data_IF_714110361973
#
_entry.id   IF_714110361973
#
_cell.length_a   1.000
_cell.length_b   1.000
_cell.length_c   1.000
_cell.angle_alpha   90.00
_cell.angle_beta   90.00
_cell.angle_gamma   90.00
#
_symmetry.space_group_name_H-M   'P 1'
#
loop_
_entity.id
_entity.type
_entity.pdbx_description
1 polymer ?
#
# COMPACT_ATOMS: atom_id res chain seq x y z
N UNK A 1 -10.30 -13.59 -12.72
CA UNK A 1 -10.63 -12.92 -13.59
C UNK A 1 -10.42 -11.51 -13.59
N UNK A 2 -11.50 -11.33 -12.53
CA UNK A 2 -11.54 -9.82 -11.55
C UNK A 2 -9.97 -9.28 -10.89
N UNK A 3 -9.53 -9.96 -10.24
CA UNK A 3 -8.35 -9.50 -9.57
C UNK A 3 -7.46 -9.28 -10.62
N UNK A 4 -7.21 -9.87 -11.51
CA UNK A 4 -5.89 -9.19 -12.70
C UNK A 4 -6.67 -8.27 -13.34
N UNK A 5 -8.26 -7.82 -13.60
CA UNK A 5 -8.26 -6.68 -13.93
C UNK A 5 -8.31 -5.33 -12.95
N UNK A 6 -8.40 -5.83 -11.77
CA UNK A 6 -8.39 -4.73 -10.93
C UNK A 6 -6.90 -4.71 -10.50
N UNK A 7 -5.90 -5.66 -10.59
CA UNK A 7 -4.93 -5.42 -10.33
C UNK A 7 -4.09 -4.32 -11.50
N UNK A 8 -4.31 -4.88 -13.24
CA UNK A 8 -3.94 -4.09 -14.32
C UNK A 8 -4.48 -2.37 -14.18
N UNK A 9 -5.42 -2.35 -13.52
CA UNK A 9 -6.18 -1.04 -13.60
C UNK A 9 -5.42 0.11 -11.84
N UNK A 10 -5.32 -0.92 -10.87
CA UNK A 10 -4.31 -0.12 -9.86
C UNK A 10 -3.17 0.46 -10.59
N UNK A 11 -2.14 -0.48 -11.14
CA UNK A 11 -0.93 -0.46 -11.19
C UNK A 11 -0.85 0.90 -12.39
N UNK A 12 -2.17 0.89 -13.61
CA UNK A 12 -2.17 1.75 -14.62
C UNK A 12 -2.21 3.36 -13.93
N UNK A 13 -3.13 3.02 -13.03
CA UNK A 13 -3.50 4.26 -12.33
C UNK A 13 -2.18 4.50 -11.23
N UNK A 14 -1.48 3.89 -10.43
CA UNK A 14 -0.12 4.07 -9.97
C UNK A 14 1.08 4.79 -11.11
N UNK A 15 0.82 4.29 -12.32
CA UNK A 15 1.78 4.57 -13.39
C UNK A 15 1.38 5.54 -13.84
N UNK A 16 0.18 5.94 -13.92
CA UNK A 16 0.17 7.26 -14.60
C UNK A 16 -0.49 8.67 -13.65
N UNK A 17 0.21 8.18 -12.22
CA UNK A 17 -0.29 9.69 -11.41
C UNK A 17 1.05 10.69 -11.54
N UNK A 18 0.02 11.87 -11.48
CA UNK A 18 0.85 12.79 -10.86
C UNK A 18 0.58 12.94 -9.22
N UNK A 19 1.65 12.27 -8.82
CA UNK A 19 1.31 12.06 -7.49
C UNK A 19 2.03 13.32 -6.33
N UNK A 20 0.81 13.60 -5.64
CA UNK A 20 1.54 14.43 -4.29
C UNK A 20 2.25 13.74 -3.56
N UNK A 21 2.41 13.16 -3.14
CA UNK A 21 3.01 12.22 -2.32
C UNK A 21 3.29 10.73 -2.48
N UNK A 22 4.31 10.00 -2.68
CA UNK A 22 4.76 8.58 -3.26
C UNK A 22 6.13 8.28 -1.89
N UNK A 23 5.96 7.05 -1.28
CA UNK A 23 6.57 6.16 -0.74
C UNK A 23 6.83 5.08 -1.16
N UNK A 24 8.23 4.66 -0.80
CA UNK A 24 9.00 3.60 -1.59
C UNK A 24 9.85 2.93 -0.72
N UNK A 25 9.65 1.73 -0.12
CA UNK A 25 10.12 0.94 0.76
C UNK A 25 10.62 -0.58 0.07
N UNK A 26 11.88 -0.49 0.36
CA UNK A 26 12.57 -1.70 -0.33
C UNK A 26 13.04 -2.51 0.88
N UNK A 27 12.90 -3.79 0.98
CA UNK A 27 12.87 -4.52 2.14
C UNK A 27 13.69 -6.04 0.87
N UNK A 28 14.28 -6.70 1.97
CA UNK A 28 14.83 -8.03 1.82
C UNK A 28 14.44 -9.01 1.07
N UNK A 29 13.11 -8.68 0.96
CA UNK A 29 12.55 -10.14 -0.12
C UNK A 29 11.22 -9.27 -1.08
N UNK A 30 10.67 -7.88 -0.68
CA UNK A 30 9.43 -7.56 -1.28
C UNK A 30 9.89 -6.07 -1.24
N UNK A 31 9.44 -5.39 -2.41
CA UNK A 31 9.14 -3.89 -2.76
C UNK A 31 7.80 -3.50 -2.68
N UNK A 32 8.10 -2.74 -1.52
CA UNK A 32 6.30 -1.56 -2.25
C UNK A 32 6.63 -0.13 -2.47
N UNK A 33 5.72 0.15 -3.32
CA UNK A 33 5.42 1.27 -3.42
C UNK A 33 3.72 1.89 -3.05
N UNK A 34 3.65 2.68 -2.31
CA UNK A 34 2.27 3.61 -2.08
C UNK A 34 2.22 4.99 -1.90
N UNK A 35 1.33 5.10 -2.52
CA UNK A 35 0.96 6.43 -3.22
C UNK A 35 -0.41 6.93 -2.68
N UNK A 36 -0.64 8.27 -2.14
CA UNK A 36 -1.51 8.71 -1.75
C UNK A 36 -2.61 9.61 -2.25
N UNK A 37 -3.69 9.67 -2.60
CA UNK A 37 -4.55 11.11 -2.91
C UNK A 37 -5.63 11.29 -1.95
N UNK A 38 -4.99 12.21 -0.85
CA UNK A 38 -6.30 12.68 -0.13
C UNK A 38 -6.16 11.25 0.66
N UNK A 39 -8.05 11.04 0.73
CA UNK A 39 -8.05 9.79 1.54
C UNK A 39 -7.64 8.65 0.78
N UNK A 40 -7.56 8.30 -0.54
CA UNK A 40 -7.46 7.14 -0.70
C UNK A 40 -5.30 7.28 -0.67
N UNK A 41 -5.29 5.61 -0.87
CA UNK A 41 -4.49 5.42 -0.55
C UNK A 41 -4.03 4.29 -1.45
N UNK A 42 -3.14 3.76 -2.19
CA UNK A 42 -3.37 2.89 -3.57
C UNK A 42 -1.65 1.98 -3.29
N UNK A 43 -1.44 0.83 -2.97
CA UNK A 43 -0.54 -0.06 -2.23
C UNK A 43 -0.13 -0.69 -3.58
N UNK A 44 1.60 -1.07 -4.05
CA UNK A 44 1.63 -2.40 -5.08
C UNK A 44 2.88 -2.84 -4.42
N UNK A 45 2.59 -4.21 -4.06
CA UNK A 45 3.73 -4.82 -3.35
C UNK A 45 4.50 -6.11 -3.80
N UNK A 46 5.51 -5.98 -4.77
CA UNK A 46 6.33 -7.13 -5.36
C UNK A 46 7.27 -7.96 -4.57
N UNK A 47 6.55 -9.58 -4.24
CA UNK A 47 7.49 -10.20 -3.37
C UNK A 47 8.40 -10.94 -4.57
N UNK A 48 9.23 -10.81 -4.40
CA UNK A 48 10.26 -11.69 -5.60
C UNK A 48 10.74 -12.66 -4.97
N UNK A 49 10.43 -13.36 -4.15
CA UNK A 49 11.09 -14.81 -3.49
C UNK A 49 9.91 -15.91 -3.75
N UNK A 50 8.70 -15.35 -3.37
CA UNK A 50 7.33 -16.06 -3.48
C UNK A 50 6.92 -15.27 -4.64
N UNK A 51 6.64 -15.89 -6.07
CA UNK A 51 6.18 -15.35 -6.86
C UNK A 51 4.82 -14.47 -6.65
N UNK A 52 5.16 -13.38 -5.96
CA UNK A 52 3.77 -13.24 -5.56
C UNK A 52 3.41 -11.47 -5.58
N UNK A 53 2.40 -11.17 -5.91
CA UNK A 53 2.36 -9.44 -6.31
C UNK A 53 1.09 -9.03 -5.96
N UNK A 54 0.60 -8.16 -5.64
CA UNK A 54 -0.22 -7.63 -5.31
C UNK A 54 -0.64 -5.90 -4.93
N UNK A 55 -1.79 -5.64 -5.44
CA UNK A 55 -2.00 -4.29 -5.37
C UNK A 55 -3.27 -3.64 -4.12
N UNK A 56 -3.44 -2.66 -3.79
CA UNK A 56 -4.55 -2.63 -2.83
C UNK A 56 -5.05 -1.26 -2.86
N UNK A 57 -6.08 -0.59 -3.08
CA UNK A 57 -6.81 0.77 -2.48
C UNK A 57 -7.39 0.54 -1.47
N UNK A 58 -7.15 1.57 -0.74
CA UNK A 58 -7.55 1.85 0.20
C UNK A 58 -7.99 3.12 0.62
N UNK A 59 -9.50 3.31 0.83
CA UNK A 59 -9.97 4.58 1.81
C UNK A 59 -9.93 4.35 2.95
N UNK A 60 -9.25 5.93 3.49
CA UNK A 60 -8.83 6.49 4.76
C UNK A 60 -9.81 7.24 5.82
N UNK A 61 -10.87 6.83 6.13
CA UNK A 61 -12.19 7.23 7.20
C UNK A 61 -11.62 8.00 8.55
N UNK A 62 -11.00 8.64 9.03
CA UNK A 62 -10.35 8.27 10.54
C UNK A 62 -9.59 7.34 10.35
N UNK A 63 -9.99 6.87 12.26
CA UNK A 63 -9.26 5.31 12.57
C UNK A 63 -9.92 4.64 11.89
N UNK A 64 -10.98 4.33 10.62
CA UNK A 64 -11.13 3.25 9.69
C UNK A 64 -10.43 3.15 8.33
N UNK A 65 -9.76 2.41 8.21
CA UNK A 65 -9.43 1.80 6.71
C UNK A 65 -10.72 0.69 6.45
N UNK A 66 -10.91 0.81 4.86
CA UNK A 66 -11.23 -0.32 4.17
C UNK A 66 -11.38 -0.15 2.75
N UNK A 67 -10.89 -1.18 2.05
CA UNK A 67 -10.20 -1.41 0.82
C UNK A 67 -10.58 -2.68 0.05
N UNK A 68 -9.88 -2.69 -0.94
CA UNK A 68 -9.65 -3.92 -1.71
C UNK A 68 -8.50 -4.18 -2.26
N UNK A 69 -8.11 -5.82 -2.17
CA UNK A 69 -6.57 -6.52 -2.47
C UNK A 69 -6.61 -7.25 -3.64
N UNK A 70 -5.96 -6.87 -4.48
CA UNK A 70 -5.81 -7.80 -5.71
C UNK A 70 -4.72 -8.30 -5.71
N UNK A 71 -4.74 -9.63 -5.63
CA UNK A 71 -3.20 -10.39 -5.62
C UNK A 71 -3.13 -11.69 -7.06
N UNK A 72 -2.27 -11.70 -7.63
CA UNK A 72 -1.41 -12.35 -8.28
C UNK A 72 -0.20 -12.85 -7.89
N UNK A 73 0.53 -14.19 -8.43
CA UNK A 73 1.33 -15.11 -8.22
C UNK A 73 0.86 -16.45 -7.94
N UNK A 74 1.87 -17.45 -8.04
CA UNK A 74 1.00 -18.82 -7.95
C UNK A 74 1.08 -19.17 -6.48
N UNK A 75 1.61 -18.55 -5.46
CA UNK A 75 1.79 -18.74 -3.94
C UNK A 75 1.47 -17.87 -3.10
N UNK A 76 0.20 -17.15 -3.09
CA UNK A 76 -0.31 -15.93 -2.34
C UNK A 76 -0.29 -16.04 -0.98
N UNK A 77 0.80 -14.97 -0.48
CA UNK A 77 1.22 -14.78 0.97
C UNK A 77 -0.30 -13.99 1.46
N UNK A 78 -0.80 -12.93 0.66
CA UNK A 78 -2.03 -12.17 0.98
C UNK A 78 -2.93 -12.99 0.72
N UNK A 79 -4.36 -12.33 1.17
CA UNK A 79 -5.74 -12.52 0.29
C UNK A 79 -6.00 -11.78 -0.32
N UNK A 80 -6.51 -12.35 -1.34
CA UNK A 80 -7.58 -11.29 -2.26
C UNK A 80 -9.08 -10.97 -1.75
N UNK A 81 -9.85 -9.46 -1.62
CA UNK A 81 -10.93 -9.80 -2.03
C UNK A 81 -10.87 -8.28 -0.82
N UNK A 82 -11.97 -7.70 0.12
CA UNK A 82 -12.33 -6.77 1.08
C UNK A 82 -11.61 -7.09 1.93
N UNK A 83 -11.27 -6.25 2.99
CA UNK A 83 -11.00 -5.76 4.07
C UNK A 83 -11.39 -4.46 4.44
N UNK A 84 -11.33 -4.72 6.23
CA UNK A 84 -11.65 -3.46 7.06
C UNK A 84 -10.57 -3.88 8.03
N UNK A 85 -9.83 -2.83 8.51
CA UNK A 85 -9.37 -2.91 9.85
C UNK A 85 -9.37 -1.03 10.30
N UNK A 86 -9.26 -1.12 11.50
CA UNK A 86 -9.65 -0.22 12.81
C UNK A 86 -7.54 0.08 12.71
N UNK A 87 -7.09 1.59 12.21
CA UNK A 87 -6.03 2.28 12.72
C UNK A 87 -6.61 2.65 14.01
N UNK A 88 -5.73 2.32 14.95
CA UNK A 88 -5.03 3.13 16.41
C UNK A 88 -4.70 4.20 15.80
N UNK A 89 -4.97 5.70 16.16
CA UNK A 89 -4.74 6.72 15.57
C UNK A 89 -3.54 6.96 16.18
N UNK A 90 -1.90 6.87 15.67
CA UNK A 90 -0.91 6.90 16.31
C UNK A 90 -0.68 8.36 16.84
N UNK A 91 -0.49 8.93 17.79
CA UNK A 91 -0.31 9.93 18.15
C UNK A 91 0.79 10.57 17.42
N UNK A 92 0.46 11.49 16.40
CA UNK A 92 1.33 12.36 16.03
C UNK A 92 2.74 12.13 16.79
N UNK A 93 3.68 12.16 17.37
CA UNK A 93 4.91 12.43 17.44
C UNK A 93 5.62 13.39 16.76
N UNK A 94 5.85 14.78 17.25
CA UNK A 94 5.90 15.83 16.28
C UNK A 94 7.89 15.23 16.13
N UNK A 95 7.87 15.39 14.83
CA UNK A 95 9.45 15.34 14.62
C UNK A 95 9.97 16.10 15.55
N UNK A 96 10.34 15.18 16.50
CA UNK A 96 11.45 16.01 17.53
C UNK A 96 12.77 16.42 16.56
N UNK A 97 12.77 17.52 16.02
CA UNK A 97 14.26 18.34 16.30
C UNK A 97 14.82 18.58 17.35
N UNK A 98 15.76 17.49 17.96
CA UNK A 98 15.82 17.83 18.94
C UNK A 98 17.74 17.19 18.84
N UNK A 99 18.21 18.02 18.29
CA UNK A 99 19.79 17.99 18.66
C UNK A 99 20.57 16.83 19.48
N UNK A 100 20.90 15.96 19.00
CA UNK A 100 22.26 14.98 19.61
C UNK A 100 23.71 16.13 19.64
N UNK A 101 24.15 16.62 20.61
CA UNK A 101 25.57 16.96 21.23
C UNK A 101 26.17 15.39 21.49
N UNK A 102 27.15 14.62 21.00
CA UNK A 102 28.19 14.19 21.83
C UNK A 102 29.05 13.33 20.88
#
# INVERSE_FOLDING_TARGET
MLNRLIFNLLTRLMAGSWVQACEVQCDAYEDCVTIFFGPIRLEQHECFVLDHQDVAVTLQLGGLAVGYRAVLGEEPIRKAGCFAHWHRASRHLPQSGADIPF
#
